data_IF_185222110765
#
_entry.id   IF_185222110765
#
_cell.length_a   1.000
_cell.length_b   1.000
_cell.length_c   1.000
_cell.angle_alpha   90.00
_cell.angle_beta   90.00
_cell.angle_gamma   90.00
#
_symmetry.space_group_name_H-M   'P 1'
#
loop_
_entity.id
_entity.type
_entity.pdbx_description
1 polymer ?
#
# COMPACT_ATOMS: atom_id res chain seq x y z
N UNK A 1 49.92 -16.30 -2.33
CA UNK A 1 49.67 -17.91 -1.30
C UNK A 1 48.93 -17.91 -0.08
N UNK A 2 47.85 -18.18 -0.57
CA UNK A 2 46.70 -18.24 1.09
C UNK A 2 46.51 -19.50 0.87
N UNK A 3 46.61 -20.38 2.18
CA UNK A 3 46.69 -21.60 2.44
C UNK A 3 44.76 -21.55 2.15
N UNK A 4 44.59 -23.30 2.34
CA UNK A 4 43.19 -23.57 2.02
C UNK A 4 41.63 -23.14 3.05
N UNK A 5 41.26 -22.25 2.88
CA UNK A 5 40.00 -21.88 4.06
C UNK A 5 39.10 -23.55 4.46
N UNK A 6 38.71 -23.68 5.51
CA UNK A 6 38.08 -25.00 5.48
C UNK A 6 36.97 -24.93 4.63
N UNK A 7 37.32 -26.39 3.83
CA UNK A 7 35.33 -27.06 2.93
C UNK A 7 34.93 -27.74 3.59
N UNK A 8 33.15 -27.13 3.82
CA UNK A 8 32.50 -27.54 4.85
C UNK A 8 32.47 -28.71 4.91
N UNK A 9 33.30 -29.68 6.05
CA UNK A 9 33.26 -30.99 5.75
C UNK A 9 32.39 -31.88 5.69
N UNK A 10 31.05 -31.78 5.93
CA UNK A 10 30.25 -32.69 5.61
C UNK A 10 30.11 -32.34 3.70
N UNK A 11 29.82 -31.39 2.96
CA UNK A 11 29.80 -31.51 1.72
C UNK A 11 31.05 -32.72 1.00
N UNK A 12 32.34 -32.51 1.54
CA UNK A 12 33.16 -33.06 1.17
C UNK A 12 33.40 -34.47 1.44
N UNK A 13 32.92 -35.12 2.39
CA UNK A 13 32.27 -36.78 2.96
C UNK A 13 31.23 -36.79 1.80
N UNK A 14 29.96 -36.32 1.96
CA UNK A 14 29.17 -36.17 0.63
C UNK A 14 29.32 -36.64 -0.95
N UNK A 15 30.05 -35.96 -1.31
CA UNK A 15 30.81 -35.91 -2.93
C UNK A 15 31.86 -37.01 -2.48
N UNK A 16 32.76 -37.26 -1.90
CA UNK A 16 33.30 -38.41 -2.14
C UNK A 16 32.65 -39.81 -1.87
N UNK A 17 31.76 -39.80 -1.42
CA UNK A 17 30.39 -41.15 -1.05
C UNK A 17 29.75 -41.16 -2.19
N UNK A 18 29.34 -40.12 -3.19
CA UNK A 18 28.69 -40.21 -4.09
C UNK A 18 29.53 -40.91 -5.23
N UNK A 19 31.08 -40.71 -5.68
CA UNK A 19 32.42 -40.68 -6.61
C UNK A 19 32.54 -41.51 -6.46
N UNK A 20 32.86 -42.71 -5.00
CA UNK A 20 33.60 -43.78 -5.01
C UNK A 20 33.15 -44.81 -6.08
N UNK A 21 34.70 -44.87 -7.34
CA UNK A 21 34.42 -45.14 -8.29
C UNK A 21 35.10 -44.71 -9.53
N UNK A 22 34.93 -43.71 -9.76
CA UNK A 22 35.55 -42.71 -10.70
C UNK A 22 37.36 -42.54 -10.62
N UNK A 23 37.56 -42.82 -11.57
CA UNK A 23 39.48 -42.84 -11.03
C UNK A 23 40.22 -41.46 -11.79
N UNK A 24 39.38 -40.26 -11.10
CA UNK A 24 39.81 -39.37 -11.84
C UNK A 24 39.85 -38.39 -10.00
N UNK A 25 41.34 -37.37 -10.10
CA UNK A 25 41.66 -36.63 -9.30
C UNK A 25 40.36 -35.32 -9.04
N UNK A 26 39.25 -35.38 -8.08
CA UNK A 26 38.43 -34.49 -7.81
C UNK A 26 38.96 -32.85 -7.63
N UNK A 27 39.83 -32.26 -8.30
CA UNK A 27 39.55 -30.95 -7.93
C UNK A 27 38.38 -29.90 -7.87
N UNK A 28 38.30 -29.54 -6.35
CA UNK A 28 37.21 -28.38 -5.98
C UNK A 28 37.53 -27.42 -5.70
N UNK A 29 37.07 -26.99 -6.99
CA UNK A 29 37.34 -25.26 -6.98
C UNK A 29 36.18 -24.28 -6.44
N UNK A 30 36.60 -24.07 -5.23
CA UNK A 30 35.67 -22.53 -4.82
C UNK A 30 35.03 -21.30 -5.49
N UNK A 31 34.29 -21.75 -7.03
CA UNK A 31 34.00 -20.37 -7.53
C UNK A 31 33.71 -19.63 -6.86
N UNK A 32 33.92 -18.46 -6.57
CA UNK A 32 33.57 -17.08 -5.59
C UNK A 32 32.15 -17.38 -6.36
N UNK A 33 31.22 -18.06 -6.30
CA UNK A 33 29.86 -17.75 -6.11
C UNK A 33 29.57 -17.15 -5.14
N UNK A 34 29.39 -15.90 -5.65
CA UNK A 34 28.67 -14.26 -5.07
C UNK A 34 27.68 -14.68 -4.75
N UNK A 35 27.18 -15.33 -3.60
CA UNK A 35 25.85 -15.35 -2.88
C UNK A 35 25.00 -14.11 -3.38
N UNK A 36 24.56 -14.15 -4.15
CA UNK A 36 23.32 -13.48 -4.77
C UNK A 36 22.01 -14.00 -4.01
N UNK A 37 22.38 -14.08 -2.28
CA UNK A 37 21.64 -14.88 -1.36
C UNK A 37 21.14 -13.96 -0.06
N UNK A 38 20.88 -12.77 -0.60
CA UNK A 38 20.40 -11.77 0.38
C UNK A 38 19.32 -11.07 -0.50
N UNK A 39 19.26 -10.71 -1.84
CA UNK A 39 18.74 -9.89 -2.02
C UNK A 39 17.36 -10.30 -2.73
N UNK A 40 16.71 -11.52 -3.04
CA UNK A 40 15.57 -11.72 -3.01
C UNK A 40 14.91 -12.46 -2.13
N UNK A 41 15.13 -12.71 -1.00
CA UNK A 41 14.28 -13.33 0.22
C UNK A 41 13.33 -11.57 0.90
N UNK A 42 13.67 -10.67 0.03
CA UNK A 42 13.03 -9.46 0.85
C UNK A 42 11.53 -9.17 -0.26
N UNK A 43 11.66 -9.76 -1.74
CA UNK A 43 10.85 -9.46 -2.54
C UNK A 43 9.21 -10.44 -2.47
N UNK A 44 9.43 -11.05 -0.63
CA UNK A 44 7.87 -11.59 -0.78
C UNK A 44 7.18 -11.19 1.05
N UNK A 45 7.79 -10.02 1.53
CA UNK A 45 7.29 -9.88 2.82
C UNK A 45 6.59 -8.93 2.45
N UNK A 46 6.12 -9.04 1.15
CA UNK A 46 4.35 -8.58 0.82
C UNK A 46 3.48 -9.65 1.85
N UNK A 47 3.17 -9.25 3.28
CA UNK A 47 2.11 -9.26 3.79
C UNK A 47 1.12 -9.84 2.74
N UNK A 48 0.91 -10.98 2.90
CA UNK A 48 -0.27 -11.32 2.58
C UNK A 48 -1.54 -10.27 3.44
N UNK A 49 -1.73 -9.37 2.25
CA UNK A 49 -2.60 -8.52 2.39
C UNK A 49 -3.82 -8.87 2.57
N UNK A 50 -4.11 -9.81 3.93
CA UNK A 50 -5.27 -9.90 4.26
C UNK A 50 -6.20 -8.74 4.21
N UNK A 51 -7.09 -8.54 4.15
CA UNK A 51 -8.20 -7.87 4.16
C UNK A 51 -8.64 -7.34 5.11
N UNK A 52 -8.75 -6.24 5.52
CA UNK A 52 -9.10 -6.07 6.66
C UNK A 52 -10.34 -6.23 6.83
N UNK A 53 -10.64 -7.03 7.62
CA UNK A 53 -12.72 -7.02 8.06
C UNK A 53 -13.39 -5.27 8.24
N UNK A 54 -14.22 -5.25 7.39
CA UNK A 54 -14.78 -3.61 7.51
C UNK A 54 -15.38 -3.34 8.79
N UNK A 55 -14.65 -2.41 9.08
CA UNK A 55 -14.97 -2.03 10.68
C UNK A 55 -15.04 -0.34 10.70
N UNK A 56 -16.08 -0.60 11.75
CA UNK A 56 -17.02 0.95 11.93
C UNK A 56 -15.79 1.26 13.62
N UNK A 57 -15.40 2.63 13.58
CA UNK A 57 -14.46 3.74 14.81
C UNK A 57 -15.67 4.16 14.93
N UNK A 58 -16.02 4.13 16.17
CA UNK A 58 -17.37 5.37 16.62
C UNK A 58 -16.32 6.02 17.77
N UNK A 59 -16.30 7.59 16.96
CA UNK A 59 -15.35 8.37 18.14
C UNK A 59 -16.57 9.31 18.65
N UNK A 60 -16.70 9.53 20.19
CA UNK A 60 -17.14 10.23 20.77
C UNK A 60 -16.06 10.76 21.79
N UNK A 61 -16.27 12.22 22.03
CA UNK A 61 -15.41 13.22 22.95
C UNK A 61 -16.12 13.07 24.19
N UNK A 62 -17.56 13.23 24.15
CA UNK A 62 -18.28 13.54 25.57
C UNK A 62 -18.30 11.72 26.38
N UNK A 63 -18.75 10.77 26.06
CA UNK A 63 -18.59 9.62 26.78
C UNK A 63 -17.54 8.70 27.01
N UNK A 64 -17.54 7.74 27.76
CA UNK A 64 -16.34 6.78 28.07
C UNK A 64 -16.84 5.67 27.18
N UNK A 65 -15.64 5.07 26.92
CA UNK A 65 -15.90 3.73 26.06
C UNK A 65 -16.69 2.84 26.90
N UNK A 66 -16.85 2.34 28.21
CA UNK A 66 -17.52 1.81 28.70
C UNK A 66 -19.06 2.15 28.67
N UNK A 67 -19.07 3.36 28.51
CA UNK A 67 -20.69 3.52 28.56
C UNK A 67 -21.65 3.77 27.22
N UNK A 68 -20.55 3.53 26.39
CA UNK A 68 -21.26 3.45 24.44
C UNK A 68 -21.23 1.63 24.61
N UNK A 69 -20.53 1.04 25.60
CA UNK A 69 -20.05 -0.72 25.27
C UNK A 69 -21.91 -0.75 26.31
N UNK A 70 -22.02 0.24 27.36
CA UNK A 70 -23.28 -0.18 27.98
C UNK A 70 -24.68 -0.18 27.36
N UNK A 71 -24.55 1.07 26.80
CA UNK A 71 -25.50 1.52 25.59
C UNK A 71 -25.51 0.83 24.86
N UNK A 72 -24.95 -0.03 24.03
CA UNK A 72 -24.77 -0.90 22.96
C UNK A 72 -25.74 -2.14 23.09
N UNK A 73 -25.28 -2.41 24.23
CA UNK A 73 -25.52 -4.08 24.89
C UNK A 73 -27.04 -3.85 25.46
N UNK A 74 -27.52 -2.45 26.38
CA UNK A 74 -28.82 -1.90 27.00
C UNK A 74 -29.59 -2.53 25.59
N UNK A 75 -28.94 -1.53 24.48
CA UNK A 75 -30.27 -1.64 23.33
C UNK A 75 -30.25 -2.62 22.13
N UNK A 76 -29.06 -3.90 22.25
CA UNK A 76 -29.09 -4.43 21.36
C UNK A 76 -29.38 -5.83 21.94
N UNK A 77 -30.59 -6.45 22.88
CA UNK A 77 -31.05 -7.51 23.21
C UNK A 77 -32.17 -8.11 22.03
N UNK A 78 -31.48 -9.17 21.87
CA UNK A 78 -32.02 -10.57 21.18
C UNK A 78 -32.32 -9.79 19.37
N UNK A 79 -31.96 -10.93 18.96
CA UNK A 79 -32.02 -11.22 17.17
C UNK A 79 -31.91 -10.57 16.34
N UNK A 80 -31.30 -9.20 16.36
CA UNK A 80 -31.14 -7.99 15.97
C UNK A 80 -29.30 -7.74 16.15
N UNK A 81 -28.72 -8.58 16.58
CA UNK A 81 -27.41 -8.56 16.75
C UNK A 81 -27.34 -8.60 14.80
N UNK A 82 -26.39 -7.62 14.35
CA UNK A 82 -26.33 -8.80 13.16
C UNK A 82 -25.17 -9.70 13.09
N UNK A 83 -25.82 -11.02 12.69
CA UNK A 83 -24.67 -11.74 12.36
C UNK A 83 -23.33 -11.44 11.91
N UNK A 84 -22.27 -11.72 12.53
CA UNK A 84 -20.99 -11.20 12.10
C UNK A 84 -20.40 -9.98 12.78
N UNK A 85 -20.36 -9.69 14.21
CA UNK A 85 -19.56 -8.85 15.03
C UNK A 85 -18.29 -9.90 14.90
N UNK A 86 -17.29 -9.75 14.72
CA UNK A 86 -16.09 -10.65 14.48
C UNK A 86 -15.30 -10.11 16.19
N UNK A 87 -15.32 -8.70 16.09
CA UNK A 87 -14.60 -8.35 17.28
C UNK A 87 -14.63 -7.02 17.65
N UNK A 88 -15.33 -6.70 19.07
CA UNK A 88 -14.54 -5.28 19.38
C UNK A 88 -14.13 -4.71 20.32
N UNK A 89 -12.99 -4.23 19.78
CA UNK A 89 -11.56 -3.10 20.57
C UNK A 89 -11.64 -2.16 21.24
N UNK A 90 -11.28 -1.41 21.83
CA UNK A 90 -10.58 -0.39 22.23
C UNK A 90 -9.16 0.13 21.73
N UNK A 91 -9.66 1.54 20.78
CA UNK A 91 -8.16 2.04 20.31
C UNK A 91 -7.25 2.95 21.53
N UNK A 92 -6.24 3.10 21.29
CA UNK A 92 -5.00 4.14 22.12
C UNK A 92 -6.01 5.03 22.69
N UNK A 93 -6.42 5.56 21.43
CA UNK A 93 -6.83 7.11 21.69
C UNK A 93 -8.45 7.10 22.65
N UNK A 94 -9.53 5.63 22.87
CA UNK A 94 -10.64 5.89 23.67
C UNK A 94 -11.56 5.27 22.78
N UNK A 95 -11.06 5.93 21.35
CA UNK A 95 -12.23 5.27 20.14
C UNK A 95 -12.62 3.85 20.34
N UNK A 96 -14.04 3.42 20.11
CA UNK A 96 -14.64 1.89 19.58
C UNK A 96 -14.34 1.59 18.36
N UNK A 97 -13.54 0.78 17.93
CA UNK A 97 -13.78 -0.22 16.50
C UNK A 97 -14.35 -1.51 17.20
N UNK A 98 -15.39 -2.14 15.94
CA UNK A 98 -16.16 -2.95 15.93
C UNK A 98 -15.94 -3.25 14.47
N UNK A 99 -15.42 -3.94 14.26
CA UNK A 99 -14.94 -5.05 13.21
C UNK A 99 -16.24 -6.14 12.66
N UNK A 100 -16.49 -6.43 11.65
CA UNK A 100 -17.55 -7.00 11.38
C UNK A 100 -16.96 -7.86 9.79
N UNK A 101 -18.34 -8.76 9.98
CA UNK A 101 -18.38 -9.39 8.67
C UNK A 101 -18.74 -8.80 7.61
N UNK A 102 -19.55 -8.45 7.39
CA UNK A 102 -20.88 -7.99 5.97
C UNK A 102 -20.60 -6.24 5.99
N UNK A 103 -21.38 -5.66 4.63
CA UNK A 103 -21.00 -4.44 4.48
C UNK A 103 -22.35 -3.89 4.85
N UNK A 104 -23.55 -4.94 4.81
CA UNK A 104 -25.35 -4.71 5.10
C UNK A 104 -25.45 -4.17 6.38
N UNK A 105 -24.25 -5.23 7.33
CA UNK A 105 -24.61 -4.73 8.49
C UNK A 105 -23.97 -3.37 9.13
N UNK A 106 -22.72 -3.08 8.46
CA UNK A 106 -22.78 -1.84 8.73
C UNK A 106 -23.35 -0.58 8.42
N UNK A 107 -24.17 -0.89 7.26
CA UNK A 107 -24.86 0.16 7.05
C UNK A 107 -26.28 0.37 8.03
N UNK A 108 -26.48 -1.08 8.48
CA UNK A 108 -27.69 -0.97 9.44
C UNK A 108 -27.11 -0.37 10.92
N UNK A 109 -25.59 -0.69 11.24
CA UNK A 109 -25.35 -0.52 12.66
C UNK A 109 -25.31 1.19 12.86
N UNK A 110 -24.65 1.63 11.57
CA UNK A 110 -24.62 3.22 11.69
C UNK A 110 -25.98 4.05 11.61
N UNK A 111 -26.78 3.24 11.14
CA UNK A 111 -28.63 4.51 10.89
C UNK A 111 -28.71 4.12 12.45
N UNK A 112 -28.62 2.79 13.34
CA UNK A 112 -28.56 2.70 14.23
C UNK A 112 -27.67 3.73 15.51
N UNK A 113 -26.62 4.00 15.45
CA UNK A 113 -25.78 4.47 16.02
C UNK A 113 -26.09 6.17 15.88
N UNK A 114 -25.96 6.25 14.37
CA UNK A 114 -26.70 7.98 14.15
C UNK A 114 -28.24 8.16 15.37
N UNK A 115 -29.01 7.15 15.08
CA UNK A 115 -30.43 7.70 15.94
C UNK A 115 -29.90 7.61 17.59
N UNK A 116 -29.05 6.17 17.71
CA UNK A 116 -28.97 5.91 19.45
C UNK A 116 -28.15 6.88 20.14
N UNK A 117 -26.90 7.74 19.36
CA UNK A 117 -25.71 8.65 19.69
C UNK A 117 -25.68 9.66 19.06
N UNK A 118 -26.50 10.66 19.61
CA UNK A 118 -26.20 12.40 19.23
C UNK A 118 -24.85 12.41 19.40
N UNK A 119 -23.87 13.06 18.51
CA UNK A 119 -22.35 13.16 18.18
C UNK A 119 -21.22 12.28 18.89
N UNK A 120 -22.03 11.10 17.96
CA UNK A 120 -20.69 10.07 17.83
C UNK A 120 -20.29 10.69 15.85
N UNK A 121 -18.78 10.23 16.12
CA UNK A 121 -18.26 10.58 14.61
C UNK A 121 -18.00 9.22 14.35
N UNK A 122 -19.51 8.60 13.38
CA UNK A 122 -18.73 6.88 13.14
C UNK A 122 -17.97 7.41 11.43
N UNK A 123 -17.00 6.64 11.47
CA UNK A 123 -15.85 6.51 10.43
C UNK A 123 -16.15 4.88 9.72
N UNK A 124 -16.83 4.59 8.75
CA UNK A 124 -16.56 3.14 8.41
C UNK A 124 -14.66 3.06 7.83
N UNK A 125 -14.06 2.06 7.96
CA UNK A 125 -13.17 1.70 7.42
C UNK A 125 -13.68 0.26 6.90
N UNK A 126 -14.55 1.05 4.95
CA UNK A 126 -14.36 0.15 4.24
C UNK A 126 -12.95 -0.44 3.85
N UNK A 127 -13.09 -1.45 3.16
CA UNK A 127 -11.96 -2.50 3.17
C UNK A 127 -10.45 -1.68 2.00
N UNK A 128 -9.80 -2.41 1.22
CA UNK A 128 -8.65 -1.59 0.66
C UNK A 128 -9.33 -0.58 -0.39
N UNK A 129 -8.60 0.42 -0.35
CA UNK A 129 -9.07 1.33 -1.64
C UNK A 129 -7.65 1.46 -2.15
N UNK A 130 -8.31 1.38 -3.41
CA UNK A 130 -7.20 1.61 -4.67
C UNK A 130 -7.29 2.68 -5.24
N UNK A 131 -6.19 3.29 -5.55
CA UNK A 131 -6.32 4.62 -6.12
C UNK A 131 -6.08 4.55 -8.04
N UNK A 132 -7.20 4.74 -8.73
CA UNK A 132 -7.14 4.77 -9.82
C UNK A 132 -6.71 6.23 -10.47
N UNK A 133 -6.17 6.22 -11.49
CA UNK A 133 -5.68 7.60 -12.67
C UNK A 133 -6.50 7.58 -13.70
N UNK A 134 -7.40 8.55 -13.70
CA UNK A 134 -8.25 8.56 -15.31
C UNK A 134 -7.31 9.56 -16.18
N UNK A 135 -6.92 9.52 -16.82
CA UNK A 135 -5.85 10.35 -18.03
C UNK A 135 -6.95 10.58 -19.04
N UNK A 136 -7.10 11.66 -19.83
CA UNK A 136 -7.67 12.20 -20.88
C UNK A 136 -9.56 12.94 -20.57
N UNK A 137 -9.77 13.40 -19.49
CA UNK A 137 -10.81 13.92 -19.11
C UNK A 137 -10.65 15.31 -20.01
N UNK A 138 -12.21 15.37 -19.81
CA UNK A 138 -12.14 17.03 -20.77
C UNK A 138 -12.35 17.78 -19.79
N UNK A 139 -12.01 19.10 -20.43
CA UNK A 139 -11.99 20.45 -19.03
C UNK A 139 -13.14 20.83 -18.72
N UNK A 140 -14.17 20.46 -19.51
CA UNK A 140 -15.96 20.83 -18.50
C UNK A 140 -15.67 19.95 -17.18
N UNK A 141 -15.34 18.57 -17.46
CA UNK A 141 -16.23 17.77 -16.58
C UNK A 141 -15.76 17.88 -15.32
N UNK A 142 -16.64 18.05 -14.66
CA UNK A 142 -16.70 17.68 -12.93
C UNK A 142 -16.44 16.44 -12.48
N UNK A 143 -15.98 16.63 -11.03
CA UNK A 143 -16.21 15.37 -10.26
C UNK A 143 -17.47 14.81 -9.97
N UNK A 144 -18.30 15.24 -10.29
CA UNK A 144 -20.09 14.04 -10.46
C UNK A 144 -19.76 13.50 -11.30
N UNK A 145 -19.68 14.22 -12.15
CA UNK A 145 -19.34 13.27 -13.92
C UNK A 145 -18.74 11.99 -13.84
N UNK A 146 -17.58 12.16 -13.77
CA UNK A 146 -16.61 11.02 -13.01
C UNK A 146 -17.31 9.99 -12.22
N UNK A 147 -18.00 10.72 -11.40
CA UNK A 147 -18.61 9.28 -9.87
C UNK A 147 -19.84 8.65 -10.97
N UNK A 148 -20.59 9.14 -11.26
CA UNK A 148 -21.91 9.06 -12.57
C UNK A 148 -21.40 7.81 -13.40
N UNK A 149 -20.79 8.27 -14.29
CA UNK A 149 -19.89 7.39 -15.18
C UNK A 149 -19.50 6.01 -14.42
N UNK A 150 -18.32 6.21 -13.04
CA UNK A 150 -17.95 4.49 -12.52
C UNK A 150 -18.80 4.12 -11.98
N UNK A 151 -20.52 5.02 -11.31
CA UNK A 151 -21.88 3.92 -10.56
C UNK A 151 -22.32 3.05 -11.84
N UNK A 152 -22.04 3.93 -13.10
CA UNK A 152 -23.18 3.46 -14.35
C UNK A 152 -21.73 1.75 -14.69
N UNK A 153 -20.69 2.06 -14.99
CA UNK A 153 -20.02 0.60 -14.89
C UNK A 153 -20.04 -0.45 -14.01
N UNK A 154 -19.99 -0.08 -12.31
CA UNK A 154 -19.33 -0.48 -11.04
C UNK A 154 -21.01 -1.05 -10.60
N UNK A 155 -21.72 -0.37 -10.63
CA UNK A 155 -23.12 -0.67 -10.08
C UNK A 155 -23.76 -0.35 -8.67
N UNK A 156 -21.94 -0.37 -7.70
CA UNK A 156 -22.58 -0.12 -6.34
C UNK A 156 -20.85 0.82 -6.11
N UNK A 157 -20.90 1.24 -6.53
CA UNK A 157 -19.15 1.43 -6.21
C UNK A 157 -19.03 3.24 -5.88
N UNK A 158 -19.00 3.03 -4.95
CA UNK A 158 -18.60 4.74 -3.93
C UNK A 158 -17.01 4.75 -4.29
N UNK A 159 -17.04 5.76 -5.43
CA UNK A 159 -15.71 6.74 -5.76
C UNK A 159 -15.64 8.04 -5.08
N UNK A 160 -14.49 8.54 -4.59
CA UNK A 160 -13.99 9.68 -4.19
C UNK A 160 -13.02 10.39 -5.19
N UNK A 161 -13.29 11.03 -5.49
CA UNK A 161 -12.41 12.17 -6.82
C UNK A 161 -11.18 12.98 -5.98
N UNK A 162 -10.09 12.56 -5.56
CA UNK A 162 -8.99 13.09 -4.58
C UNK A 162 -8.76 14.72 -5.45
N UNK A 163 -8.62 14.71 -6.68
CA UNK A 163 -7.73 16.12 -7.44
C UNK A 163 -8.42 15.20 -9.10
N UNK A 164 -8.15 16.67 -9.63
CA UNK A 164 -8.21 17.39 -10.91
C UNK A 164 -6.87 18.18 -11.37
N UNK A 165 -6.42 17.16 -12.05
CA UNK A 165 -5.32 18.27 -12.29
C UNK A 165 -5.17 18.24 -14.05
N UNK A 166 -5.21 19.46 -14.17
CA UNK A 166 -5.05 20.13 -15.79
C UNK A 166 -4.00 19.40 -16.25
N UNK A 167 -3.84 19.20 -17.76
CA UNK A 167 -2.61 18.19 -18.84
C UNK A 167 -2.57 18.86 -19.77
N UNK A 168 -1.44 19.21 -20.50
CA UNK A 168 -0.98 19.72 -22.03
C UNK A 168 -2.42 19.45 -22.51
N UNK A 169 -2.47 20.04 -23.38
CA UNK A 169 -3.42 20.40 -24.67
C UNK A 169 -5.06 20.27 -23.87
N UNK A 170 -5.18 20.77 -22.97
CA UNK A 170 -6.35 21.19 -22.21
C UNK A 170 -7.26 20.35 -21.76
N UNK A 171 -6.52 19.03 -21.35
CA UNK A 171 -7.67 17.95 -21.19
C UNK A 171 -6.88 17.45 -19.59
N UNK A 172 -7.74 17.13 -18.52
CA UNK A 172 -7.42 16.76 -17.35
C UNK A 172 -7.28 15.10 -17.42
N UNK A 173 -6.73 15.19 -15.77
CA UNK A 173 -5.97 14.13 -15.07
C UNK A 173 -6.62 13.64 -14.09
N UNK A 174 -7.53 12.91 -13.81
CA UNK A 174 -8.85 12.55 -12.26
C UNK A 174 -7.50 11.51 -11.79
N UNK A 175 -7.48 11.53 -10.32
CA UNK A 175 -7.08 10.71 -9.16
C UNK A 175 -8.43 10.20 -8.64
N UNK A 176 -8.99 8.93 -8.73
CA UNK A 176 -9.73 8.92 -7.44
C UNK A 176 -9.44 7.24 -6.76
N UNK A 177 -10.47 7.99 -5.60
CA UNK A 177 -9.72 7.22 -4.75
C UNK A 177 -11.29 5.73 -4.56
N UNK A 178 -11.19 4.54 -5.13
CA UNK A 178 -12.39 3.91 -4.97
C UNK A 178 -11.96 1.91 -4.09
N UNK A 179 -12.94 1.26 -4.06
CA UNK A 179 -13.27 -0.36 -3.62
C UNK A 179 -12.17 -1.02 -4.70
N UNK A 180 -10.96 -1.95 -3.95
CA UNK A 180 -10.67 -2.95 -4.53
C UNK A 180 -11.06 -3.58 -5.74
N UNK A 181 -12.32 -4.17 -5.20
CA UNK A 181 -13.42 -4.74 -6.55
C UNK A 181 -13.85 -4.16 -7.49
N UNK A 182 -14.40 -2.79 -7.35
CA UNK A 182 -15.37 -1.88 -8.14
C UNK A 182 -13.87 -1.22 -9.60
N UNK A 183 -12.24 -0.89 -8.58
CA UNK A 183 -11.40 -0.65 -9.38
C UNK A 183 -10.76 -2.00 -10.81
N UNK A 184 -10.73 -2.75 -9.61
CA UNK A 184 -10.68 -4.44 -10.60
C UNK A 184 -11.34 -4.44 -11.78
N UNK A 185 -12.59 -4.42 -12.08
CA UNK A 185 -13.47 -4.15 -13.05
C UNK A 185 -12.72 -3.11 -14.03
N UNK A 186 -13.18 -1.86 -13.81
CA UNK A 186 -12.53 -0.72 -14.19
C UNK A 186 -10.82 -1.27 -15.27
N UNK A 187 -10.43 -1.37 -14.27
CA UNK A 187 -9.03 -1.83 -14.68
C UNK A 187 -8.90 -3.21 -16.06
N UNK A 188 -9.74 -3.96 -16.04
CA UNK A 188 -10.15 -5.03 -16.98
C UNK A 188 -10.33 -4.37 -18.41
N UNK A 189 -11.64 -3.51 -18.15
CA UNK A 189 -12.08 -2.64 -19.54
C UNK A 189 -10.95 -1.91 -20.31
N UNK A 190 -9.96 -1.09 -19.21
CA UNK A 190 -8.57 -0.38 -19.52
C UNK A 190 -9.39 1.39 -19.74
N UNK A 191 -10.11 1.32 -19.88
CA UNK A 191 -11.14 2.61 -20.70
C UNK A 191 -12.40 3.17 -20.25
N UNK A 192 -12.47 4.21 -19.45
CA UNK A 192 -14.10 4.76 -19.51
C UNK A 192 -14.64 5.41 -19.64
N UNK A 193 -16.07 5.45 -20.48
CA UNK A 193 -16.60 6.63 -21.25
C UNK A 193 -16.52 7.70 -20.06
N UNK A 194 -16.70 8.83 -20.32
CA UNK A 194 -16.94 10.02 -19.34
C UNK A 194 -17.53 10.64 -20.51
N UNK A 195 -18.67 11.31 -20.38
CA UNK A 195 -19.48 11.95 -21.36
C UNK A 195 -19.24 11.66 -22.56
N UNK A 196 -18.71 12.68 -23.45
CA UNK A 196 -18.13 11.89 -24.76
C UNK A 196 -16.64 11.67 -25.16
N UNK A 197 -15.96 11.13 -24.09
CA UNK A 197 -14.63 11.14 -24.27
C UNK A 197 -14.46 9.73 -23.88
N UNK A 198 -13.65 9.26 -24.84
CA UNK A 198 -13.10 8.06 -23.57
C UNK A 198 -11.51 8.19 -23.24
N UNK A 199 -11.53 8.09 -21.87
CA UNK A 199 -10.55 8.30 -20.94
C UNK A 199 -9.96 6.77 -20.49
N UNK A 200 -8.64 6.97 -20.86
CA UNK A 200 -7.99 5.84 -20.35
C UNK A 200 -7.49 5.69 -18.79
N UNK A 201 -7.73 4.77 -18.34
CA UNK A 201 -7.86 3.67 -16.80
C UNK A 201 -5.98 3.21 -16.27
N UNK A 202 -5.20 4.43 -15.30
CA UNK A 202 -4.60 3.36 -15.01
C UNK A 202 -4.55 3.33 -13.57
N UNK A 203 -4.11 2.20 -12.57
CA UNK A 203 -3.75 2.00 -11.68
C UNK A 203 -2.53 3.05 -10.94
N UNK A 204 -3.00 3.10 -9.77
CA UNK A 204 -1.69 3.79 -9.09
C UNK A 204 -0.64 2.69 -8.34
N UNK A 205 0.27 1.92 -8.58
CA UNK A 205 1.15 1.14 -8.10
C UNK A 205 1.86 1.98 -6.99
N UNK A 206 1.59 1.31 -5.52
CA UNK A 206 2.29 2.16 -4.29
C UNK A 206 3.65 1.63 -4.41
N UNK A 207 4.61 1.88 -4.53
CA UNK A 207 6.19 1.21 -3.88
C UNK A 207 6.19 1.51 -2.81
N UNK A 208 6.22 0.27 -2.18
CA UNK A 208 7.05 0.00 -0.72
C UNK A 208 8.86 0.92 -0.76
N UNK A 209 8.54 1.88 0.77
CA UNK A 209 9.93 2.01 0.60
C UNK A 209 9.94 2.39 2.25
N UNK A 210 11.63 2.54 2.50
CA UNK A 210 12.05 2.44 4.02
C UNK A 210 12.01 4.05 3.99
N UNK A 211 10.93 4.87 5.26
CA UNK A 211 11.40 6.08 5.05
C UNK A 211 12.00 6.62 5.76
N UNK A 212 13.14 5.46 6.68
CA UNK A 212 14.45 5.65 7.22
C UNK A 212 15.08 6.76 5.89
N UNK A 213 15.77 4.93 5.58
CA UNK A 213 17.00 5.12 4.22
C UNK A 213 17.04 5.54 2.55
N UNK A 214 14.82 5.43 2.64
CA UNK A 214 14.59 5.82 1.22
C UNK A 214 14.56 4.91 0.05
N UNK A 215 15.45 3.39 0.64
CA UNK A 215 15.52 2.34 0.00
C UNK A 215 14.15 1.60 -0.36
N UNK A 216 14.13 0.88 -1.81
CA UNK A 216 12.90 0.27 -1.59
C UNK A 216 12.97 -1.37 -1.55
N UNK A 217 13.79 -1.58 -1.17
CA UNK A 217 13.55 -3.40 -0.62
C UNK A 217 13.36 -3.43 0.72
N UNK A 218 13.17 -2.58 1.73
CA UNK A 218 12.49 -2.73 2.88
C UNK A 218 11.60 -1.87 3.01
N UNK A 219 10.93 -1.95 4.45
CA UNK A 219 10.26 -1.37 5.21
C UNK A 219 11.48 -0.32 6.93
N UNK A 220 11.16 0.60 6.98
CA UNK A 220 11.81 1.30 8.10
C UNK A 220 12.09 0.47 9.17
N UNK A 221 11.10 -0.48 9.51
CA UNK A 221 11.53 -1.75 11.07
C UNK A 221 12.52 -2.69 10.63
N UNK A 222 12.65 -3.03 9.17
CA UNK A 222 13.70 -3.73 9.02
C UNK A 222 14.91 -3.06 8.55
N UNK A 223 14.80 -1.44 9.13
CA UNK A 223 16.44 -0.93 8.80
C UNK A 223 17.48 -0.98 8.81
N UNK A 224 18.17 -1.62 8.66
CA UNK A 224 19.34 -1.35 8.87
C UNK A 224 20.57 -0.31 9.05
N UNK A 225 20.16 0.80 7.91
CA UNK A 225 21.02 1.94 8.39
C UNK A 225 20.33 2.92 9.09
N UNK A 226 21.63 3.59 9.27
CA UNK A 226 21.32 4.77 10.64
C UNK A 226 20.14 5.35 10.43
N UNK A 227 19.46 6.22 11.38
CA UNK A 227 17.81 6.73 10.99
C UNK A 227 18.86 8.18 10.57
N UNK A 228 17.95 8.44 9.30
CA UNK A 228 18.08 9.61 8.47
C UNK A 228 17.41 10.73 9.37
N UNK A 229 17.25 10.73 10.80
CA UNK A 229 16.51 11.73 11.85
C UNK A 229 17.37 13.63 11.81
N UNK A 230 18.30 13.44 11.26
CA UNK A 230 19.55 14.97 10.96
C UNK A 230 19.97 14.84 9.49
N UNK A 231 19.06 14.21 9.09
CA UNK A 231 19.91 14.32 7.41
C UNK A 231 18.31 14.98 7.08
N UNK A 232 18.98 15.89 6.24
CA UNK A 232 17.32 16.50 5.18
C UNK A 232 16.97 15.90 4.14
N UNK A 233 15.76 15.58 3.94
CA UNK A 233 15.05 14.50 2.99
C UNK A 233 15.03 15.24 1.43
N UNK A 234 15.70 16.50 1.16
CA UNK A 234 15.15 17.11 0.14
C UNK A 234 16.75 17.29 -0.39
N UNK A 235 17.87 17.53 0.55
CA UNK A 235 18.95 18.16 -0.54
C UNK A 235 20.32 16.82 -0.34
N UNK A 236 19.64 16.50 1.24
CA UNK A 236 20.31 14.91 1.18
C UNK A 236 21.70 15.74 2.62
N UNK A 237 22.18 16.76 2.38
CA UNK A 237 22.70 17.65 3.96
C UNK A 237 22.09 17.33 5.30
N UNK A 238 23.01 17.57 6.21
CA UNK A 238 23.03 17.57 7.52
C UNK A 238 22.43 18.69 8.36
N UNK A 239 21.79 18.27 10.02
CA UNK A 239 21.35 19.61 10.69
C UNK A 239 20.41 20.55 10.00
N UNK A 240 19.79 19.94 9.23
CA UNK A 240 18.36 20.27 9.19
C UNK A 240 17.37 19.41 8.68
N UNK A 241 16.30 20.29 9.05
CA UNK A 241 14.86 19.63 8.29
C UNK A 241 14.93 19.68 6.85
N UNK A 242 13.96 19.42 5.83
CA UNK A 242 13.46 19.75 4.79
C UNK A 242 12.41 20.94 4.58
N UNK A 243 11.43 21.00 5.64
CA UNK A 243 10.97 22.00 6.21
C UNK A 243 11.68 23.67 5.77
N UNK A 244 13.33 23.41 6.42
CA UNK A 244 14.20 24.26 6.88
C UNK A 244 15.75 24.54 5.52
N UNK A 245 15.00 23.80 4.81
CA UNK A 245 16.22 23.69 3.44
C UNK A 245 15.96 24.45 2.50
N UNK A 246 17.02 25.15 2.69
CA UNK A 246 17.34 26.88 1.66
C UNK A 246 18.44 25.91 0.43
N UNK A 247 18.25 25.42 0.39
CA UNK A 247 19.13 24.34 -0.81
C UNK A 247 17.72 24.26 -1.93
N UNK A 248 18.20 24.73 -2.60
CA UNK A 248 17.44 24.20 -4.10
C UNK A 248 17.87 22.89 -4.91
N UNK A 249 19.02 22.71 -4.75
CA UNK A 249 19.44 20.92 -5.30
C UNK A 249 18.58 20.23 -4.63
N UNK A 250 17.72 18.96 -5.50
CA UNK A 250 17.24 18.05 -4.79
C UNK A 250 17.98 16.71 -5.09
N UNK A 251 18.28 15.75 -3.68
CA UNK A 251 19.03 14.73 -3.80
C UNK A 251 17.83 13.25 -3.83
N UNK A 252 18.17 12.49 -4.24
CA UNK A 252 17.22 11.11 -4.17
C UNK A 252 18.01 10.01 -3.37
N UNK A 253 17.75 9.65 -1.81
CA UNK A 253 18.33 8.47 -1.81
C UNK A 253 17.87 7.34 -2.33
N UNK A 254 17.12 7.37 -2.90
CA UNK A 254 16.96 5.77 -3.86
C UNK A 254 18.07 5.51 -4.89
N UNK A 255 18.32 6.27 -5.81
CA UNK A 255 19.33 6.31 -6.82
C UNK A 255 20.60 6.82 -6.29
N UNK A 256 20.63 7.87 -5.21
CA UNK A 256 21.87 8.50 -4.74
C UNK A 256 22.33 9.37 -5.59
N UNK A 257 21.29 10.26 -6.35
CA UNK A 257 21.94 11.16 -7.43
C UNK A 257 20.75 12.00 -7.17
N UNK A 258 22.11 13.42 -7.21
CA UNK A 258 20.96 14.77 -7.17
C UNK A 258 20.54 14.78 -8.30
N UNK A 259 19.40 15.89 -8.38
CA UNK A 259 18.35 16.48 -9.44
C UNK A 259 17.07 15.77 -9.61
N UNK A 260 16.72 15.05 -8.22
CA UNK A 260 15.47 15.06 -8.01
C UNK A 260 15.16 14.43 -6.73
N UNK A 261 13.74 14.29 -6.69
CA UNK A 261 13.23 13.97 -5.00
C UNK A 261 12.97 12.63 -5.19
N UNK A 262 13.19 11.75 -4.15
CA UNK A 262 12.96 10.44 -3.50
C UNK A 262 11.10 10.22 -4.25
N UNK A 263 11.40 9.10 -4.75
CA UNK A 263 9.78 8.24 -5.22
C UNK A 263 9.03 9.42 -6.32
N UNK A 264 10.03 9.97 -6.68
CA UNK A 264 9.55 10.63 -7.93
C UNK A 264 9.75 9.73 -9.56
N UNK A 265 8.63 9.65 -10.28
CA UNK A 265 9.30 8.96 -11.32
C UNK A 265 10.34 9.52 -12.26
N UNK A 266 11.41 10.95 -12.23
CA UNK A 266 12.17 11.20 -12.79
C UNK A 266 13.54 10.15 -12.28
N UNK A 267 13.24 9.47 -11.22
CA UNK A 267 13.91 8.34 -10.58
C UNK A 267 14.00 7.04 -11.10
N UNK A 268 15.37 6.36 -11.73
CA UNK A 268 15.03 5.04 -12.62
C UNK A 268 14.76 4.09 -11.75
N UNK A 269 15.04 3.72 -10.11
CA UNK A 269 14.89 2.71 -9.57
C UNK A 269 13.35 2.75 -9.48
N UNK A 270 13.15 3.35 -9.11
CA UNK A 270 11.24 4.14 -8.60
C UNK A 270 10.77 3.86 -9.61
N UNK A 271 10.65 4.22 -11.37
CA UNK A 271 10.08 4.01 -12.34
C UNK A 271 10.56 2.21 -12.56
N UNK A 272 11.43 1.81 -12.30
CA UNK A 272 11.74 0.58 -13.02
C UNK A 272 10.70 -0.11 -11.86
N UNK A 273 10.63 0.11 -10.62
CA UNK A 273 9.97 -0.44 -9.32
C UNK A 273 8.55 -0.58 -9.70
N UNK A 274 7.87 0.84 -10.02
CA UNK A 274 6.32 1.39 -10.56
C UNK A 274 6.26 0.37 -11.91
N UNK A 275 6.83 0.31 -12.60
CA UNK A 275 6.86 -0.75 -14.28
C UNK A 275 6.75 -2.25 -13.57
N UNK A 276 7.17 -2.66 -12.49
CA UNK A 276 7.40 -4.45 -12.72
C UNK A 276 6.21 -4.27 -11.87
N UNK A 277 5.67 -3.33 -10.60
CA UNK A 277 4.39 -3.83 -10.14
C UNK A 277 3.06 -3.29 -10.93
N UNK A 278 3.43 -2.43 -11.99
CA UNK A 278 2.23 -2.83 -13.20
C UNK A 278 1.78 -3.75 -13.99
N UNK A 279 3.16 -4.48 -14.15
CA UNK A 279 3.27 -5.77 -14.72
C UNK A 279 2.45 -6.73 -14.29
N UNK A 280 2.69 -6.93 -13.12
CA UNK A 280 2.50 -8.19 -12.31
C UNK A 280 0.68 -8.11 -12.20
N UNK A 281 0.16 -7.13 -12.05
CA UNK A 281 -1.53 -7.05 -12.51
C UNK A 281 -2.23 -6.82 -13.55
N UNK A 282 -1.08 -6.77 -15.17
CA UNK A 282 -1.68 -7.35 -16.24
C UNK A 282 -1.76 -8.64 -16.39
N UNK A 283 -1.19 -9.64 -15.62
CA UNK A 283 -1.29 -11.22 -16.03
C UNK A 283 -2.27 -11.82 -14.98
N UNK A 284 -3.22 -11.47 -14.30
CA UNK A 284 -4.29 -11.89 -13.39
C UNK A 284 -5.40 -11.38 -14.15
#
# INVERSE_FOLDING_TARGET
>A
MAGPRVVNVRFRKMVECALRGAVEEIILFDMDMQLVEEGEKWAAITRSKKQKAPAIIITNKEKAYEDILRDLKSKIKGDRVPEGIKAIRKTRTGDMIVELENEESINALKKEIDKNICGANVKILKGKKTVLHIYDVDAVTTAEDIVSAVESLTGEGTAEVRSLRPMEGGRQAATVDMEEEAAAKLIKERSIRIGWTQCRLKERVEVNRCYSCGSINHIARYCKEPPMGEKCRKCGGEGHKAAECKETKTYCWTCKTDGHRNASFKCPVFRDAVRKGERRFSTR
#
